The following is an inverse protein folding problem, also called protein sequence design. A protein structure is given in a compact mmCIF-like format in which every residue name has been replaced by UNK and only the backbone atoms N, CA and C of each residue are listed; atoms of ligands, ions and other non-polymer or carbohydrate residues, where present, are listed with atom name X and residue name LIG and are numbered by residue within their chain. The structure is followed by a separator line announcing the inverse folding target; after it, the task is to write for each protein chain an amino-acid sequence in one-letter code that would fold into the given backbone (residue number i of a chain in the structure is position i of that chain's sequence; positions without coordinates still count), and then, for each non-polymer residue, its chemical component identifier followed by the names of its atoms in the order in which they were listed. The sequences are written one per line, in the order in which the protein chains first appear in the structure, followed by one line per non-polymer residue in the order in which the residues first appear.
data_IF_983862846372
#
_entry.id   IF_983862846372
#
_cell.length_a   1.000
_cell.length_b   1.000
_cell.length_c   1.000
_cell.angle_alpha   90.00
_cell.angle_beta   90.00
_cell.angle_gamma   90.00
#
_symmetry.space_group_name_H-M   'P 1'
#
loop_
_entity.id
_entity.type
_entity.pdbx_description
1 polymer ?
#
# COMPACT_ATOMS: atom_id res chain seq x y z
N UNK A 1 -20.65 -8.18 3.36
CA UNK A 1 -20.22 -9.32 4.42
C UNK A 1 -18.80 -9.09 5.16
N UNK A 2 -18.79 -8.98 6.32
CA UNK A 2 -17.95 -8.62 7.29
C UNK A 2 -16.70 -9.79 7.17
N UNK A 3 -15.23 -9.20 6.79
CA UNK A 3 -14.35 -10.36 6.78
C UNK A 3 -14.22 -10.39 8.01
N UNK A 4 -13.88 -11.76 8.27
CA UNK A 4 -13.33 -11.52 10.07
C UNK A 4 -11.72 -10.92 9.84
N UNK A 5 -11.71 -10.19 11.13
CA UNK A 5 -10.34 -9.27 11.23
C UNK A 5 -8.74 -10.18 11.14
N UNK A 6 -9.45 -11.46 11.49
CA UNK A 6 -7.96 -12.17 11.52
C UNK A 6 -7.72 -12.43 9.82
N UNK A 7 -8.36 -12.20 9.15
CA UNK A 7 -7.44 -12.89 7.49
C UNK A 7 -7.30 -11.04 7.07
N UNK A 8 -8.21 -9.86 7.46
CA UNK A 8 -7.49 -8.60 7.12
C UNK A 8 -6.28 -8.33 7.02
N UNK A 9 -5.31 -7.58 6.14
CA UNK A 9 -3.80 -7.25 5.99
C UNK A 9 -3.06 -5.93 7.55
N UNK A 10 -4.55 -5.11 7.88
CA UNK A 10 -4.31 -4.66 8.82
C UNK A 10 -5.38 -4.34 10.27
N UNK A 11 -5.39 -5.68 10.42
CA UNK A 11 -6.71 -6.12 11.44
C UNK A 11 -6.52 -4.78 12.68
N UNK A 12 -5.29 -3.97 13.13
CA UNK A 12 -5.08 -3.29 14.10
C UNK A 12 -5.26 -1.70 14.09
N UNK A 13 -5.11 -1.50 11.97
CA UNK A 13 -5.27 0.08 11.94
C UNK A 13 -6.06 0.44 12.77
N UNK A 14 -5.87 1.70 12.76
CA UNK A 14 -6.62 2.84 13.43
C UNK A 14 -6.22 4.41 13.29
N UNK A 15 -6.82 5.58 12.78
CA UNK A 15 -6.93 6.95 12.25
C UNK A 15 -7.48 7.61 13.74
N UNK A 16 -6.62 8.68 13.81
CA UNK A 16 -7.37 9.64 15.01
C UNK A 16 -8.11 10.66 13.98
N UNK A 17 -9.46 11.06 14.13
CA UNK A 17 -10.35 11.74 13.57
C UNK A 17 -10.90 13.16 14.12
N UNK A 18 -10.41 13.96 13.55
CA UNK A 18 -10.78 15.06 14.10
C UNK A 18 -12.01 15.92 12.99
N UNK A 19 -12.89 16.51 13.59
CA UNK A 19 -13.93 17.73 13.12
C UNK A 19 -13.29 18.53 12.10
N UNK A 20 -13.35 18.85 10.73
CA UNK A 20 -13.40 19.76 10.03
C UNK A 20 -12.55 21.43 10.55
N UNK A 21 -13.76 21.38 11.37
CA UNK A 21 -13.51 22.81 12.04
C UNK A 21 -12.91 23.09 12.86
N UNK A 22 -12.40 22.28 14.05
CA UNK A 22 -11.34 22.04 14.75
C UNK A 22 -9.95 21.86 14.55
N UNK A 23 -10.14 20.85 13.63
CA UNK A 23 -8.93 20.53 12.62
C UNK A 23 -8.13 22.43 12.02
N UNK A 24 -9.52 23.01 11.71
CA UNK A 24 -8.83 24.34 10.79
C UNK A 24 -8.37 25.37 12.21
N UNK A 25 -8.90 25.25 13.64
CA UNK A 25 -8.18 25.82 14.45
C UNK A 25 -7.08 25.27 15.08
N UNK A 26 -6.14 24.29 15.11
CA UNK A 26 -5.53 23.37 15.36
C UNK A 26 -3.88 24.33 14.79
N UNK A 27 -3.15 24.35 15.88
CA UNK A 27 -1.94 24.41 15.38
C UNK A 27 -1.37 22.71 15.53
N UNK A 28 -0.75 22.29 14.18
CA UNK A 28 -0.29 21.28 13.83
C UNK A 28 1.33 21.01 14.51
N UNK A 29 1.83 21.94 15.26
CA UNK A 29 2.94 21.65 15.45
C UNK A 29 3.15 22.19 17.14
N UNK A 30 1.61 22.19 17.68
CA UNK A 30 1.34 21.31 19.37
C UNK A 30 0.71 20.63 19.39
N UNK A 31 1.81 19.54 20.00
CA UNK A 31 1.41 17.88 20.54
C UNK A 31 -0.16 17.83 21.48
N UNK A 32 -0.17 19.16 22.30
CA UNK A 32 -1.15 19.12 23.33
C UNK A 32 -1.90 19.29 22.87
N UNK A 33 -2.87 20.20 21.95
CA UNK A 33 -4.47 20.05 21.33
C UNK A 33 -4.53 19.03 20.48
N UNK A 34 -3.45 18.20 19.87
CA UNK A 34 -3.71 17.04 19.23
C UNK A 34 -4.54 15.94 19.57
N UNK A 35 -4.70 16.16 20.78
CA UNK A 35 -5.24 14.73 21.50
C UNK A 35 -6.99 15.11 21.98
N UNK A 36 -6.98 16.56 22.05
CA UNK A 36 -8.14 16.80 23.06
C UNK A 36 -9.76 16.97 21.97
N UNK A 37 -9.71 16.65 20.69
CA UNK A 37 -10.61 17.53 20.05
C UNK A 37 -10.74 16.19 18.86
N UNK A 38 -10.58 15.03 19.03
CA UNK A 38 -10.75 14.12 18.06
C UNK A 38 -11.09 12.35 19.01
N UNK A 39 -11.45 11.55 18.29
CA UNK A 39 -11.16 10.44 18.63
C UNK A 39 -10.44 9.40 17.73
N UNK A 40 -10.05 7.89 18.77
CA UNK A 40 -9.43 7.43 17.52
C UNK A 40 -10.74 6.19 17.25
N UNK A 41 -10.68 5.71 15.70
CA UNK A 41 -11.93 4.97 15.40
C UNK A 41 -11.23 3.98 14.17
N UNK A 42 -11.70 2.62 14.44
CA UNK A 42 -10.89 1.05 14.23
C UNK A 42 -11.19 1.66 12.89
N UNK A 43 -10.03 0.91 11.60
CA UNK A 43 -10.45 0.99 10.28
C UNK A 43 -11.12 -0.64 9.99
N UNK A 44 -10.91 -2.11 10.61
CA UNK A 44 -11.13 -2.90 10.73
C UNK A 44 -12.82 -2.99 10.65
N UNK A 45 -13.59 -2.39 11.19
CA UNK A 45 -15.09 -1.96 10.96
C UNK A 45 -15.82 -1.88 9.82
N UNK A 46 -15.25 -0.84 9.11
CA UNK A 46 -15.70 -0.66 7.97
C UNK A 46 -15.05 -1.33 6.92
N UNK A 47 -16.37 -1.55 5.53
CA UNK A 47 -15.93 -2.40 4.60
C UNK A 47 -15.59 -0.83 3.47
N UNK A 48 -15.79 -0.15 3.75
CA UNK A 48 -15.43 1.04 2.67
C UNK A 48 -15.20 2.23 2.95
N UNK A 49 -14.40 3.26 2.44
CA UNK A 49 -14.12 4.43 2.62
C UNK A 49 -15.69 5.40 3.09
N UNK A 50 -16.71 5.56 2.41
CA UNK A 50 -18.00 5.61 2.31
C UNK A 50 -18.62 5.38 3.80
N UNK A 51 -18.35 3.81 4.09
CA UNK A 51 -19.29 3.43 5.17
C UNK A 51 -18.42 4.31 6.39
N UNK A 52 -16.97 4.45 6.77
CA UNK A 52 -16.33 5.16 7.06
C UNK A 52 -16.37 6.76 7.60
N UNK A 53 -16.86 6.82 6.59
CA UNK A 53 -16.86 8.66 6.45
C UNK A 53 -18.48 8.90 7.08
N UNK A 54 -19.20 7.96 6.55
CA UNK A 54 -20.55 7.67 7.15
C UNK A 54 -20.83 8.01 8.75
N UNK A 55 -19.70 6.74 9.25
CA UNK A 55 -19.51 6.87 10.55
C UNK A 55 -19.04 7.50 11.42
N UNK A 56 -18.13 8.64 10.76
CA UNK A 56 -17.32 9.96 11.25
C UNK A 56 -18.41 10.90 11.24
N UNK A 57 -19.28 11.22 10.23
CA UNK A 57 -20.16 12.31 10.14
C UNK A 57 -21.18 11.89 11.41
N UNK A 58 -21.99 10.98 11.94
CA UNK A 58 -22.38 10.51 12.71
C UNK A 58 -21.62 10.84 13.97
N UNK A 59 -20.73 10.47 14.37
CA UNK A 59 -19.49 11.22 15.56
C UNK A 59 -19.80 12.56 15.72
N UNK A 60 -19.97 13.63 14.55
CA UNK A 60 -19.73 14.80 14.66
C UNK A 60 -20.84 15.25 14.01
N UNK A 61 -22.19 15.01 14.89
CA UNK A 61 -23.60 15.32 14.69
C UNK A 61 -23.62 16.73 13.78
N UNK A 62 -22.62 18.25 13.65
CA UNK A 62 -22.98 18.80 13.00
C UNK A 62 -22.15 19.60 11.68
N UNK A 63 -21.35 18.60 11.19
CA UNK A 63 -20.46 18.14 9.97
C UNK A 63 -21.22 17.26 8.83
N UNK A 64 -22.10 17.59 8.34
CA UNK A 64 -23.11 16.03 7.19
C UNK A 64 -22.06 16.13 6.05
N UNK A 65 -21.15 17.35 5.63
CA UNK A 65 -20.80 17.13 4.09
C UNK A 65 -19.48 17.54 4.40
N UNK A 66 -18.46 17.74 5.54
CA UNK A 66 -17.35 17.71 5.33
C UNK A 66 -16.63 16.33 5.76
N UNK A 67 -15.83 15.57 4.67
CA UNK A 67 -15.39 14.16 5.24
C UNK A 67 -14.12 14.93 6.67
N UNK A 68 -13.82 14.27 7.80
CA UNK A 68 -12.81 14.57 8.85
C UNK A 68 -11.64 14.60 8.48
N UNK A 69 -10.64 14.90 9.45
CA UNK A 69 -9.12 15.27 8.72
C UNK A 69 -8.97 14.33 10.06
N UNK A 70 -7.87 13.46 9.87
CA UNK A 70 -7.02 12.46 10.04
C UNK A 70 -5.54 12.93 10.30
N UNK A 71 -5.68 13.36 11.71
CA UNK A 71 -3.88 13.85 11.90
C UNK A 71 -3.06 13.03 12.74
N UNK A 72 -3.42 11.54 12.62
CA UNK A 72 -2.55 10.76 13.49
C UNK A 72 -3.23 8.80 12.80
N UNK A 73 -2.20 7.84 12.52
CA UNK A 73 -2.59 6.89 12.69
C UNK A 73 -2.08 5.89 13.27
N UNK A 74 -2.25 4.88 13.31
CA UNK A 74 -1.50 3.53 14.31
C UNK A 74 -1.75 2.08 13.35
N UNK A 75 -0.73 1.69 13.45
CA UNK A 75 -0.50 0.44 12.82
C UNK A 75 -1.42 0.16 11.39
N UNK A 76 -0.97 0.68 10.74
CA UNK A 76 -1.03 1.00 9.42
C UNK A 76 0.15 2.01 8.34
N UNK A 77 0.40 1.53 7.42
CA UNK A 77 1.78 2.41 6.79
C UNK A 77 1.01 3.83 6.36
N UNK A 78 2.16 4.70 6.21
CA UNK A 78 2.13 6.35 5.79
C UNK A 78 1.32 6.43 4.61
N UNK A 79 2.05 5.83 3.82
CA UNK A 79 1.42 5.92 2.31
C UNK A 79 0.08 5.95 2.17
N UNK A 80 -0.71 5.39 3.29
CA UNK A 80 -2.58 5.26 2.97
C UNK A 80 -3.37 6.68 2.91
N UNK A 81 -2.10 7.34 3.88
CA UNK A 81 -2.77 8.68 4.37
C UNK A 81 -2.52 9.76 2.87
N UNK A 82 -2.91 10.59 2.63
CA UNK A 82 -2.84 11.84 1.33
C UNK A 82 -3.74 12.93 2.54
N UNK A 83 -2.79 14.25 2.74
CA UNK A 83 -3.50 15.80 2.99
C UNK A 83 -4.16 15.41 3.99
N UNK A 84 -4.01 14.57 5.24
CA UNK A 84 -5.01 14.43 6.18
C UNK A 84 -6.22 13.70 5.53
N UNK A 85 -6.38 12.59 4.91
CA UNK A 85 -7.40 12.28 4.43
C UNK A 85 -6.93 10.40 4.21
N UNK A 86 -7.65 9.60 4.18
CA UNK A 86 -7.58 8.14 4.25
C UNK A 86 -7.71 7.99 2.76
N UNK A 87 -6.79 7.13 2.00
CA UNK A 87 -7.24 6.86 0.58
C UNK A 87 -7.89 5.70 0.56
N UNK A 88 -8.75 5.46 -0.62
CA UNK A 88 -9.94 4.61 -0.81
C UNK A 88 -9.39 2.82 -0.53
N UNK A 89 -8.13 3.03 -1.21
CA UNK A 89 -7.69 1.85 -1.67
C UNK A 89 -7.12 1.57 -0.16
N UNK A 90 -7.10 1.62 1.09
CA UNK A 90 -6.35 1.06 2.09
C UNK A 90 -8.04 -0.08 2.04
N UNK A 91 -9.02 0.44 2.36
CA UNK A 91 -10.37 -1.02 2.72
C UNK A 91 -10.36 -1.94 1.28
N UNK A 92 -9.71 -1.55 0.43
CA UNK A 92 -10.05 -2.77 -0.90
C UNK A 92 -8.37 -3.92 -0.10
N UNK A 93 -7.24 -3.26 -0.21
CA UNK A 93 -5.98 -3.78 0.59
C UNK A 93 -6.51 -4.24 1.79
N UNK A 94 -6.85 -3.79 2.62
CA UNK A 94 -7.26 -4.39 4.14
C UNK A 94 -7.99 -5.57 3.95
N UNK A 95 -8.79 -5.64 2.94
CA UNK A 95 -9.93 -6.98 3.25
C UNK A 95 -9.32 -7.95 1.99
N UNK A 96 -8.63 -7.68 1.05
CA UNK A 96 -7.99 -9.03 -0.04
C UNK A 96 -6.94 -9.41 0.31
N UNK A 97 -5.93 -8.65 0.56
CA UNK A 97 -4.38 -8.84 0.93
C UNK A 97 -4.03 -9.87 2.25
N UNK A 98 -3.69 -10.81 1.68
CA UNK A 98 -3.27 -11.64 2.85
C UNK A 98 -1.74 -11.06 3.96
N UNK A 99 -2.28 -11.44 4.85
CA UNK A 99 -0.99 -10.89 5.90
C UNK A 99 0.59 -11.20 5.09
N UNK A 100 0.20 -12.46 4.82
CA UNK A 100 1.84 -13.09 4.36
C UNK A 100 2.46 -12.19 3.16
N UNK A 101 1.26 -11.25 2.69
CA UNK A 101 1.85 -10.42 1.68
C UNK A 101 1.87 -8.86 1.67
N UNK A 102 1.40 -8.39 2.82
CA UNK A 102 1.67 -7.11 3.98
C UNK A 102 3.04 -6.55 3.43
N UNK A 103 3.99 -7.04 3.99
CA UNK A 103 5.31 -6.27 3.35
C UNK A 103 5.64 -6.21 1.85
N UNK A 104 5.18 -7.69 1.16
CA UNK A 104 5.25 -7.36 0.03
C UNK A 104 5.47 -5.96 -0.32
N UNK A 105 3.56 -5.78 -0.18
CA UNK A 105 2.93 -5.28 -1.01
C UNK A 105 3.46 -3.75 -0.16
N UNK A 106 3.78 -3.78 1.00
CA UNK A 106 4.44 -2.11 1.56
C UNK A 106 5.88 -1.87 0.97
N UNK A 107 6.57 -2.58 0.75
CA UNK A 107 8.01 -2.58 -0.50
C UNK A 107 7.85 -2.08 -1.75
N UNK A 108 6.62 -2.53 -2.41
CA UNK A 108 5.87 -2.39 -3.64
C UNK A 108 5.56 -1.05 -3.78
N UNK A 109 4.74 -0.51 -2.62
CA UNK A 109 4.22 1.03 -2.86
C UNK A 109 5.04 2.04 -2.37
N UNK A 110 6.06 1.78 -1.33
CA UNK A 110 7.24 2.65 -0.90
C UNK A 110 8.00 2.88 -1.91
N UNK A 111 8.30 2.01 -3.13
CA UNK A 111 8.75 1.97 -4.30
C UNK A 111 8.32 2.87 -5.37
N UNK A 112 7.72 2.79 -5.61
CA UNK A 112 6.60 3.68 -6.35
C UNK A 112 6.35 5.02 -5.20
N UNK A 113 6.00 5.33 -4.20
CA UNK A 113 5.77 6.76 -3.84
C UNK A 113 7.24 7.34 -3.94
N UNK A 114 8.69 6.64 -3.81
CA UNK A 114 9.92 6.97 -4.29
C UNK A 114 9.82 7.82 -5.15
N UNK A 115 9.87 6.69 -6.32
CA UNK A 115 10.55 7.31 -7.86
C UNK A 115 8.88 8.02 -8.43
N UNK A 116 8.09 8.42 -7.90
CA UNK A 116 6.91 8.61 -8.41
C UNK A 116 6.90 10.40 -7.20
N UNK A 117 8.07 10.50 -6.99
CA UNK A 117 8.09 11.91 -5.96
C UNK A 117 8.12 13.00 -6.16
N UNK A 118 6.72 13.52 -6.13
CA UNK A 118 6.03 14.83 -6.41
C UNK A 118 4.59 14.41 -7.21
N UNK A 119 4.64 13.57 -8.12
CA UNK A 119 3.73 13.16 -9.61
C UNK A 119 2.84 11.58 -8.72
N UNK A 120 2.31 11.97 -7.54
CA UNK A 120 1.36 11.24 -6.68
C UNK A 120 0.15 10.21 -7.86
N UNK A 121 -0.34 10.81 -8.72
CA UNK A 121 -0.99 10.71 -9.73
C UNK A 121 -0.84 9.07 -10.36
N UNK A 122 0.70 9.12 -10.51
CA UNK A 122 1.19 8.14 -11.36
C UNK A 122 1.10 6.46 -10.42
N UNK A 123 1.43 7.34 -9.01
CA UNK A 123 1.01 5.74 -7.75
C UNK A 123 0.12 4.85 -8.16
N UNK A 124 0.47 3.68 -8.44
CA UNK A 124 -0.86 2.59 -8.20
C UNK A 124 -0.87 1.77 -7.21
N UNK A 125 -2.17 1.68 -6.07
CA UNK A 125 -2.03 1.22 -4.66
C UNK A 125 -2.90 0.38 -4.50
N UNK A 126 -3.67 -0.20 -5.50
CA UNK A 126 -4.83 -0.82 -5.65
C UNK A 126 -4.15 -2.42 -5.87
N UNK A 127 -4.98 -3.38 -5.96
CA UNK A 127 -4.83 -4.87 -5.13
C UNK A 127 -4.45 -5.50 -6.93
N UNK A 128 -4.99 -5.36 -7.88
CA UNK A 128 -4.65 -5.77 -9.36
C UNK A 128 -3.58 -5.46 -9.63
N UNK A 129 -3.24 -4.47 -9.67
CA UNK A 129 -1.76 -3.43 -9.95
C UNK A 129 -0.92 -4.06 -9.25
N UNK A 130 -0.48 -4.32 -8.17
CA UNK A 130 -0.03 -5.04 -7.16
C UNK A 130 0.32 -6.37 -7.69
N UNK A 131 -0.71 -7.33 -7.56
CA UNK A 131 -0.79 -8.86 -8.28
C UNK A 131 -0.26 -8.97 -9.70
N UNK A 132 -0.80 -7.77 -10.54
CA UNK A 132 -0.09 -7.95 -12.15
C UNK A 132 1.86 -7.75 -12.20
N UNK A 133 1.95 -7.22 -10.70
CA UNK A 133 3.62 -6.83 -11.02
C UNK A 133 4.55 -7.79 -10.13
N UNK A 134 3.73 -8.41 -9.21
CA UNK A 134 4.04 -9.37 -8.04
C UNK A 134 4.85 -11.18 -8.67
N UNK A 135 6.30 -10.77 -8.90
CA UNK A 135 6.87 -12.01 -9.49
C UNK A 135 7.08 -13.06 -8.58
N UNK A 136 7.19 -12.62 -7.24
CA UNK A 136 6.95 -13.93 -6.19
C UNK A 136 8.53 -13.24 -5.36
N UNK A 137 9.04 -14.19 -4.25
CA UNK A 137 10.29 -13.90 -2.90
C UNK A 137 10.71 -15.21 -3.50
N UNK A 138 11.95 -14.63 -3.55
CA UNK A 138 13.42 -15.39 -3.68
C UNK A 138 14.65 -15.42 -3.01
N UNK A 139 15.59 -16.38 -2.72
CA UNK A 139 16.34 -16.16 -2.02
C UNK A 139 17.60 -14.65 -2.12
N UNK A 140 17.87 -15.17 -3.31
CA UNK A 140 18.32 -13.91 -4.01
C UNK A 140 17.93 -13.55 -5.69
N UNK A 141 18.38 -12.83 -6.20
CA UNK A 141 18.52 -12.68 -7.91
C UNK A 141 19.00 -13.98 -8.44
N UNK A 142 19.91 -14.90 -8.00
CA UNK A 142 19.99 -16.23 -8.92
C UNK A 142 19.00 -17.06 -8.75
N UNK A 143 18.54 -17.58 -7.92
CA UNK A 143 17.37 -18.21 -7.33
C UNK A 143 16.07 -17.51 -8.45
N UNK A 144 16.05 -16.50 -8.12
CA UNK A 144 14.98 -15.84 -9.61
C UNK A 144 15.36 -15.96 -11.05
N UNK A 145 16.74 -15.93 -11.34
CA UNK A 145 16.65 -16.70 -12.80
C UNK A 145 16.42 -17.81 -12.99
N UNK A 146 17.11 -18.47 -11.78
CA UNK A 146 16.91 -20.31 -12.24
C UNK A 146 15.08 -20.59 -12.38
N UNK A 147 14.72 -19.81 -11.91
CA UNK A 147 13.12 -19.78 -11.57
C UNK A 147 12.62 -19.63 -13.50
N UNK A 148 13.10 -18.77 -13.44
CA UNK A 148 13.02 -17.55 -14.94
C UNK A 148 13.58 -18.69 -16.33
N UNK A 149 14.52 -19.52 -15.74
CA UNK A 149 15.22 -20.39 -16.92
C UNK A 149 14.46 -21.35 -17.14
N UNK A 150 13.69 -21.75 -16.00
CA UNK A 150 13.22 -23.07 -15.59
C UNK A 150 11.82 -22.83 -16.24
N UNK A 151 10.86 -21.67 -16.32
CA UNK A 151 9.22 -21.17 -16.52
C UNK A 151 9.83 -19.76 -17.38
N UNK A 152 10.26 -19.54 -18.56
CA UNK A 152 10.46 -18.15 -18.88
C UNK A 152 8.78 -17.56 -19.02
N UNK A 153 8.07 -18.52 -19.47
CA UNK A 153 6.62 -17.85 -19.77
C UNK A 153 5.89 -17.37 -18.42
N UNK A 154 5.94 -18.15 -17.65
CA UNK A 154 5.41 -17.38 -16.21
C UNK A 154 5.50 -15.97 -15.79
N UNK A 155 6.55 -15.53 -16.58
CA UNK A 155 7.21 -14.24 -15.46
C UNK A 155 6.36 -12.86 -16.61
N UNK A 156 6.47 -13.21 -17.77
CA UNK A 156 6.03 -11.71 -18.99
C UNK A 156 6.83 -11.05 -18.78
N UNK A 157 7.77 -11.04 -18.70
CA UNK A 157 8.89 -9.90 -18.44
C UNK A 157 8.86 -9.45 -19.67
N UNK A 158 9.35 -8.43 -20.23
CA UNK A 158 9.31 -6.87 -21.13
C UNK A 158 10.42 -7.81 -21.89
N UNK A 159 11.25 -8.47 -21.72
CA UNK A 159 12.58 -9.04 -22.42
C UNK A 159 12.15 -10.37 -23.01
N UNK A 160 12.79 -10.77 -24.04
CA UNK A 160 12.42 -12.33 -24.43
C UNK A 160 14.01 -12.86 -23.71
N UNK A 161 13.63 -13.43 -23.22
CA UNK A 161 14.76 -14.39 -22.00
C UNK A 161 14.35 -16.06 -22.91
N UNK A 162 13.37 -16.46 -23.79
CA UNK A 162 13.47 -18.02 -23.67
C UNK A 162 14.32 -18.66 -24.33
N UNK A 163 14.93 -19.64 -24.21
CA UNK A 163 16.59 -19.95 -24.03
C UNK A 163 17.65 -19.85 -23.72
N UNK A 164 17.59 -18.35 -22.99
CA UNK A 164 18.77 -18.06 -22.01
C UNK A 164 19.10 -18.43 -20.84
N UNK A 165 20.13 -19.06 -20.60
CA UNK A 165 20.94 -19.79 -19.36
C UNK A 165 20.79 -18.40 -18.26
N UNK A 166 20.61 -19.19 -17.29
CA UNK A 166 20.88 -18.25 -15.48
C UNK A 166 22.18 -16.73 -15.86
N UNK A 167 23.39 -17.25 -16.41
CA UNK A 167 24.08 -16.69 -16.33
C UNK A 167 24.62 -15.76 -17.55
N UNK A 168 23.87 -15.95 -18.65
CA UNK A 168 23.27 -15.11 -19.53
C UNK A 168 22.53 -14.14 -18.93
N UNK A 169 21.26 -14.47 -18.29
CA UNK A 169 20.37 -13.74 -17.55
C UNK A 169 20.99 -12.41 -17.05
N UNK A 170 21.38 -13.08 -15.64
CA UNK A 170 22.25 -12.54 -14.85
C UNK A 170 23.59 -11.40 -15.20
N UNK A 171 24.11 -12.03 -16.56
CA UNK A 171 24.78 -10.90 -17.13
C UNK A 171 24.16 -9.54 -18.02
N UNK A 172 22.73 -9.75 -18.53
CA UNK A 172 22.33 -9.28 -18.63
C UNK A 172 21.49 -7.80 -18.57
N UNK A 173 22.08 -6.34 -19.06
CA UNK A 173 21.18 -5.38 -18.54
C UNK A 173 19.95 -5.08 -18.54
N UNK A 174 19.45 -5.89 -19.83
CA UNK A 174 18.01 -5.64 -19.98
C UNK A 174 17.08 -6.76 -19.37
N UNK A 175 17.63 -7.78 -18.98
CA UNK A 175 16.75 -8.51 -18.04
C UNK A 175 16.74 -8.10 -16.36
N UNK A 176 18.06 -7.40 -16.42
CA UNK A 176 18.30 -7.05 -14.59
C UNK A 176 17.51 -5.32 -14.91
N UNK A 177 17.17 -5.23 -15.48
CA UNK A 177 16.26 -3.77 -15.71
C UNK A 177 14.70 -3.41 -15.91
N UNK A 178 14.27 -5.43 -15.81
CA UNK A 178 12.56 -5.31 -16.13
C UNK A 178 11.98 -5.59 -14.90
N UNK A 179 12.73 -5.72 -13.36
CA UNK A 179 12.15 -5.62 -12.51
C UNK A 179 13.03 -4.84 -11.04
N UNK A 180 12.32 -4.53 -10.21
CA UNK A 180 12.96 -4.23 -9.08
C UNK A 180 12.77 -5.33 -8.19
N UNK A 181 13.67 -5.21 -6.68
CA UNK A 181 13.27 -6.01 -5.61
C UNK A 181 14.00 -5.61 -4.69
N UNK A 182 14.02 -6.62 -3.62
CA UNK A 182 13.86 -6.13 -2.06
C UNK A 182 13.28 -6.35 -1.30
N UNK A 183 13.21 -5.81 0.33
CA UNK A 183 12.78 -5.94 1.17
C UNK A 183 12.98 -7.18 2.02
N UNK A 184 12.72 -7.32 3.35
CA UNK A 184 13.30 -8.28 4.42
C UNK A 184 13.19 -9.77 3.45
N UNK A 185 12.09 -10.50 2.84
CA UNK A 185 12.08 -11.71 1.83
C UNK A 185 12.22 -11.38 0.39
N UNK A 186 13.19 -10.25 0.24
CA UNK A 186 13.56 -10.46 -1.48
C UNK A 186 12.20 -10.35 -2.70
N UNK A 187 11.94 -9.86 -2.59
CA UNK A 187 10.00 -9.58 -3.24
C UNK A 187 10.39 -8.91 -4.48
N UNK A 188 10.38 -9.57 -5.49
CA UNK A 188 10.65 -9.48 -7.00
C UNK A 188 9.46 -8.77 -7.16
N UNK A 189 9.35 -7.78 -8.21
CA UNK A 189 7.96 -6.72 -9.19
C UNK A 189 8.94 -7.09 -10.55
N UNK A 190 7.84 -6.95 -11.24
CA UNK A 190 8.07 -5.90 -12.88
C UNK A 190 8.33 -4.67 -12.80
N UNK A 191 9.23 -4.49 -13.24
CA UNK A 191 9.47 -2.60 -13.25
C UNK A 191 8.38 -2.39 -13.91
N UNK A 192 7.62 -1.16 -13.82
CA UNK A 192 6.32 -0.37 -14.20
C UNK A 192 7.34 -0.39 -15.53
N UNK A 193 6.66 0.28 -16.60
CA UNK A 193 7.21 1.49 -17.31
C UNK A 193 6.58 2.78 -16.29
N UNK A 194 7.97 3.09 -15.96
CA UNK A 194 8.05 4.30 -15.42
C UNK A 194 8.06 5.29 -16.29
#
# INVERSE_FOLDING_TARGET
MYTDRKFQAYPDAKVYVVPYEEFQKMDLNDTETKHTCGQWVNLWEWPSIEAFHNHCALLHYRYERIPPRIIATSDMPAFFMKNFKLRPEFFEINQNLSRCHTEAYEFWAETQMEHFKGDEEKVRLDIDSFWDNHLGSYDDVEDFADSVESDPVRYELDVDVTGMTKEEMLASEEFMSCFIYGGEYNYFFKKPNW
#
